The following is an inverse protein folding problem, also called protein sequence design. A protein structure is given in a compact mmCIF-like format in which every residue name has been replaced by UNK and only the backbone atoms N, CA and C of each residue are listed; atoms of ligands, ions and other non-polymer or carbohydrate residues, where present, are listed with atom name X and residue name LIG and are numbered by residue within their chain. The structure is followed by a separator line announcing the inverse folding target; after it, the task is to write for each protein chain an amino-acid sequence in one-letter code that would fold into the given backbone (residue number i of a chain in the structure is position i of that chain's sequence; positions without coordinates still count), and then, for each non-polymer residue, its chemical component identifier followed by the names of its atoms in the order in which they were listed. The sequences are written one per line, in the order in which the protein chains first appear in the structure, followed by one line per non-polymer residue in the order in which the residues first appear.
data_IF_670710879500
#
_entry.id   IF_670710879500
#
_cell.length_a   1.000
_cell.length_b   1.000
_cell.length_c   1.000
_cell.angle_alpha   90.00
_cell.angle_beta   90.00
_cell.angle_gamma   90.00
#
_symmetry.space_group_name_H-M   'P 1'
#
loop_
_entity.id
_entity.type
_entity.pdbx_description
1 polymer ?
#
# COMPACT_ATOMS: atom_id res chain seq x y z
N UNK A 1 18.82 -6.65 -12.38
CA UNK A 1 18.12 -5.79 -11.82
C UNK A 1 19.30 -5.04 -10.81
N UNK A 2 19.58 -3.59 -10.59
CA UNK A 2 20.17 -2.39 -10.03
C UNK A 2 19.66 -2.37 -8.36
N UNK A 3 20.04 -2.96 -7.74
CA UNK A 3 19.93 -2.72 -6.48
C UNK A 3 19.82 -1.20 -6.11
N UNK A 4 19.04 -0.33 -5.58
CA UNK A 4 18.77 1.13 -5.82
C UNK A 4 20.01 1.23 -4.37
N UNK A 5 21.11 1.60 -3.85
CA UNK A 5 22.23 1.72 -2.82
C UNK A 5 20.72 2.48 -1.39
N UNK A 6 20.68 1.52 -0.25
CA UNK A 6 19.50 1.76 0.32
C UNK A 6 20.38 3.44 0.75
N UNK A 7 20.21 4.29 1.31
CA UNK A 7 20.69 5.05 1.69
C UNK A 7 20.35 4.92 3.01
N UNK A 8 21.17 5.18 3.99
CA UNK A 8 21.60 5.56 5.67
C UNK A 8 19.77 6.29 5.91
N UNK A 9 19.05 5.05 6.65
CA UNK A 9 18.01 5.75 7.16
C UNK A 9 17.55 6.34 8.28
N UNK A 10 17.65 7.72 7.53
CA UNK A 10 17.08 8.47 8.78
C UNK A 10 15.79 8.21 9.52
N UNK A 11 15.85 8.17 10.32
CA UNK A 11 14.30 8.28 11.12
C UNK A 11 13.80 9.48 11.41
N UNK A 12 14.39 10.74 11.92
CA UNK A 12 13.74 11.75 12.01
C UNK A 12 13.01 12.34 10.81
N UNK A 13 13.83 12.20 9.43
CA UNK A 13 13.65 12.32 8.15
C UNK A 13 12.13 11.69 8.16
N UNK A 14 11.96 10.62 8.53
CA UNK A 14 10.92 9.70 7.79
C UNK A 14 9.77 10.18 9.11
N UNK A 15 10.10 10.63 9.87
CA UNK A 15 8.96 10.61 10.50
C UNK A 15 8.10 11.92 10.03
N UNK A 16 9.34 12.76 9.75
CA UNK A 16 8.89 14.21 9.31
C UNK A 16 8.19 13.62 7.74
N UNK A 17 8.70 12.70 6.64
CA UNK A 17 7.32 12.54 5.76
C UNK A 17 6.53 12.13 6.14
N UNK A 18 6.21 11.36 7.20
CA UNK A 18 4.90 10.76 7.52
C UNK A 18 4.06 11.72 7.93
N UNK A 19 4.18 12.86 8.98
CA UNK A 19 4.08 13.77 9.21
C UNK A 19 3.12 15.16 8.29
N UNK A 20 3.85 15.02 7.31
CA UNK A 20 3.54 15.96 6.05
C UNK A 20 2.41 15.05 5.04
N UNK A 21 2.57 14.08 5.13
CA UNK A 21 1.48 12.85 4.01
C UNK A 21 0.50 12.92 4.44
N UNK A 22 0.53 12.66 6.44
CA UNK A 22 -0.94 12.02 6.98
C UNK A 22 -1.36 12.71 7.86
N UNK A 23 -2.16 13.39 7.46
CA UNK A 23 -3.00 13.99 9.29
C UNK A 23 -3.39 12.85 10.50
N UNK A 24 -3.15 13.01 11.83
CA UNK A 24 -3.17 12.01 12.91
C UNK A 24 -2.60 10.76 12.50
N UNK A 25 -3.01 9.57 12.92
CA UNK A 25 -2.77 8.24 12.28
C UNK A 25 -1.65 8.18 13.18
N UNK A 26 -1.32 8.77 14.79
CA UNK A 26 -0.26 8.57 15.74
C UNK A 26 0.20 7.44 15.53
N UNK A 27 -0.65 6.08 15.97
CA UNK A 27 -0.53 5.14 16.43
C UNK A 27 0.09 4.28 15.33
N UNK A 28 -0.53 4.54 13.94
CA UNK A 28 -0.03 3.83 12.45
C UNK A 28 1.65 4.64 12.40
N UNK A 29 1.65 5.28 12.47
CA UNK A 29 2.98 6.38 12.44
C UNK A 29 4.08 5.52 13.15
N UNK A 30 3.59 5.36 14.46
CA UNK A 30 4.89 5.08 15.54
C UNK A 30 5.21 3.60 15.28
N UNK A 31 4.45 3.17 15.01
CA UNK A 31 4.23 1.20 14.23
C UNK A 31 4.66 1.19 13.00
N UNK A 32 4.62 1.66 12.09
CA UNK A 32 5.91 1.98 10.85
C UNK A 32 6.98 2.23 11.19
N UNK A 33 7.45 4.15 12.07
CA UNK A 33 8.82 3.82 12.29
C UNK A 33 9.48 3.16 13.14
N UNK A 34 8.85 1.89 13.99
CA UNK A 34 9.33 1.01 14.81
C UNK A 34 10.08 0.10 13.79
N UNK A 35 9.12 -0.64 12.72
CA UNK A 35 9.59 -1.13 11.58
C UNK A 35 10.32 -0.60 11.06
N UNK A 36 10.75 0.59 10.40
CA UNK A 36 11.55 1.34 9.57
C UNK A 36 13.12 1.05 10.20
N UNK A 37 12.94 1.35 11.52
CA UNK A 37 14.50 1.45 12.81
C UNK A 37 14.53 -0.57 12.88
N UNK A 38 13.74 -1.28 12.95
CA UNK A 38 14.61 -3.00 13.04
C UNK A 38 14.72 -2.85 11.83
N UNK A 39 14.75 -2.58 10.48
CA UNK A 39 14.65 -2.47 9.01
C UNK A 39 16.09 -1.88 8.75
N UNK A 40 16.43 -0.59 9.73
CA UNK A 40 17.60 0.18 9.63
C UNK A 40 18.92 -0.75 10.18
N UNK A 41 18.56 -1.82 11.22
CA UNK A 41 19.39 -2.56 12.05
C UNK A 41 19.91 -3.50 11.52
N UNK A 42 18.88 -4.20 10.98
CA UNK A 42 18.95 -5.63 10.42
C UNK A 42 19.48 -5.49 8.78
N UNK A 43 19.23 -4.50 8.18
CA UNK A 43 19.72 -4.27 7.19
C UNK A 43 18.29 -5.24 5.82
N UNK A 44 17.57 -5.72 6.33
CA UNK A 44 16.37 -6.74 5.89
C UNK A 44 14.93 -6.33 6.24
N UNK A 45 14.00 -6.94 5.68
CA UNK A 45 12.63 -6.94 6.48
C UNK A 45 12.52 -7.80 7.34
N UNK A 46 12.63 -7.94 8.59
CA UNK A 46 12.62 -8.51 9.71
C UNK A 46 11.06 -8.27 10.51
N UNK A 47 10.66 -9.41 11.01
CA UNK A 47 9.60 -9.34 11.71
C UNK A 47 8.05 -9.65 10.95
N UNK A 48 7.13 -9.46 11.72
CA UNK A 48 5.52 -8.98 10.84
C UNK A 48 5.20 -8.34 9.38
N UNK A 49 5.08 -8.73 8.34
CA UNK A 49 4.51 -7.91 7.97
C UNK A 49 2.83 -6.65 7.77
N UNK A 50 2.79 -5.64 7.85
CA UNK A 50 2.51 -4.79 8.13
C UNK A 50 1.28 -4.85 7.30
N UNK A 51 0.11 -5.00 7.48
CA UNK A 51 -1.18 -5.13 7.15
C UNK A 51 -2.60 -4.18 7.41
N UNK A 52 -2.66 -3.20 6.59
CA UNK A 52 -3.39 -2.29 7.46
C UNK A 52 -5.23 -2.57 6.83
N UNK A 53 -5.43 -2.21 7.60
CA UNK A 53 -7.43 -2.96 7.85
C UNK A 53 -7.66 -1.83 8.34
N UNK A 54 -8.99 -1.37 6.76
CA UNK A 54 -10.06 -0.41 7.10
C UNK A 54 -10.56 0.37 6.30
N UNK A 55 -11.65 0.64 6.34
CA UNK A 55 -12.98 1.34 5.19
C UNK A 55 -11.93 2.05 3.99
N UNK A 56 -12.72 1.95 2.85
CA UNK A 56 -12.16 2.62 1.80
C UNK A 56 -11.80 4.00 1.83
N UNK A 57 -11.01 4.27 0.94
CA UNK A 57 -10.89 6.04 1.34
C UNK A 57 -9.79 6.58 2.69
N UNK A 58 -9.41 5.47 3.59
CA UNK A 58 -9.15 5.79 4.94
C UNK A 58 -7.31 6.52 4.77
N UNK A 59 -6.90 6.08 3.72
CA UNK A 59 -5.83 6.34 2.94
C UNK A 59 -4.55 5.16 3.40
N UNK A 60 -5.19 3.65 3.37
CA UNK A 60 -4.09 2.42 3.40
C UNK A 60 -3.28 2.60 2.38
N UNK A 61 -3.59 2.69 1.28
CA UNK A 61 -2.64 2.58 0.05
C UNK A 61 -1.67 4.03 -0.12
N UNK A 62 -2.05 5.06 0.25
CA UNK A 62 -0.97 6.14 0.16
C UNK A 62 0.00 6.36 0.93
N UNK A 63 -0.39 5.83 2.87
CA UNK A 63 0.66 5.13 3.59
C UNK A 63 1.80 4.45 2.75
N UNK A 64 1.87 3.40 1.95
CA UNK A 64 2.96 2.53 1.34
C UNK A 64 3.65 3.76 0.44
N UNK A 65 2.88 4.53 -0.29
CA UNK A 65 3.41 5.51 -1.18
C UNK A 65 4.87 6.24 0.01
N UNK A 66 3.89 6.80 1.18
CA UNK A 66 4.95 7.95 2.16
C UNK A 66 5.79 6.97 2.84
N UNK A 67 5.57 5.49 3.36
CA UNK A 67 6.48 4.84 3.80
C UNK A 67 7.74 4.47 2.58
N UNK A 68 7.51 4.26 1.39
CA UNK A 68 8.69 4.53 0.30
C UNK A 68 9.49 5.51 0.10
N UNK A 69 8.56 6.85 0.29
CA UNK A 69 9.36 8.22 -0.08
C UNK A 69 10.21 8.28 1.40
N UNK A 70 9.80 7.77 2.85
CA UNK A 70 10.48 8.03 3.64
C UNK A 70 12.21 7.26 4.17
N UNK A 71 11.93 5.66 3.24
CA UNK A 71 13.41 5.21 3.15
C UNK A 71 14.06 5.61 1.59
N UNK A 72 13.69 6.32 0.74
CA UNK A 72 14.43 6.39 -0.18
C UNK A 72 13.80 5.69 -1.51
N UNK A 73 13.34 4.31 -1.16
CA UNK A 73 12.80 3.62 -1.97
C UNK A 73 11.58 3.79 -3.33
N UNK A 74 12.01 3.34 -4.58
CA UNK A 74 10.62 2.95 -5.40
C UNK A 74 9.58 2.66 -4.68
N UNK A 75 8.34 2.88 -5.12
CA UNK A 75 7.10 2.58 -4.68
C UNK A 75 6.79 1.82 -5.86
N UNK A 76 5.75 0.62 -5.45
CA UNK A 76 5.31 0.05 -6.49
C UNK A 76 3.78 -0.87 -6.09
N UNK A 77 2.74 -0.54 -6.70
CA UNK A 77 1.54 -1.03 -6.11
C UNK A 77 1.09 -1.92 -6.85
N UNK A 78 0.75 -3.20 -6.35
CA UNK A 78 0.18 -4.56 -7.20
C UNK A 78 -1.57 -4.86 -6.45
N UNK A 79 -2.27 -4.73 -7.16
CA UNK A 79 -3.65 -5.05 -6.67
C UNK A 79 -3.89 -6.60 -6.84
N UNK A 80 -4.13 -7.22 -5.60
CA UNK A 80 -4.75 -8.52 -5.49
C UNK A 80 -6.74 -9.04 -5.68
N UNK A 81 -7.14 -7.63 -5.69
CA UNK A 81 -8.00 -7.68 -5.87
C UNK A 81 -8.66 -8.43 -7.27
N UNK A 82 -9.60 -9.52 -7.31
CA UNK A 82 -9.89 -10.28 -8.72
C UNK A 82 -9.06 -11.28 -9.02
N UNK A 83 -7.73 -11.33 -8.51
CA UNK A 83 -6.62 -12.62 -8.65
C UNK A 83 -7.85 -13.59 -8.09
N UNK A 84 -7.91 -14.56 -9.08
CA UNK A 84 -8.75 -16.10 -9.34
C UNK A 84 -7.97 -17.12 -9.18
N UNK A 85 -6.56 -17.42 -9.97
CA UNK A 85 -5.63 -18.29 -10.18
C UNK A 85 -4.12 -17.79 -9.36
N UNK A 86 -3.91 -19.14 -8.95
CA UNK A 86 -2.52 -19.02 -8.50
C UNK A 86 -1.69 -18.21 -9.50
N UNK A 87 -1.42 -18.88 -11.20
CA UNK A 87 -1.18 -18.27 -12.18
C UNK A 87 -1.08 -16.78 -12.29
N UNK A 88 -1.92 -15.87 -11.25
CA UNK A 88 -1.69 -14.47 -11.57
C UNK A 88 -0.48 -13.66 -10.73
N UNK A 89 -0.34 -14.89 -9.45
CA UNK A 89 1.17 -14.31 -8.76
C UNK A 89 2.41 -15.08 -9.34
N UNK A 90 2.09 -15.98 -9.84
CA UNK A 90 3.55 -17.13 -10.12
C UNK A 90 3.76 -17.06 -11.42
N UNK A 91 2.44 -16.76 -12.02
CA UNK A 91 2.74 -16.58 -13.62
C UNK A 91 2.20 -17.96 -14.26
N UNK A 92 2.33 -17.52 -15.84
CA UNK A 92 1.82 -18.90 -16.54
C UNK A 92 2.80 -19.13 -17.02
N UNK A 93 2.93 -20.82 -17.21
CA UNK A 93 4.07 -21.09 -18.07
C UNK A 93 4.15 -20.90 -19.41
N UNK A 94 5.47 -20.81 -20.12
CA UNK A 94 5.69 -19.90 -21.74
C UNK A 94 4.97 -21.12 -22.68
N UNK A 95 4.47 -22.48 -22.58
CA UNK A 95 4.04 -23.30 -23.30
C UNK A 95 2.38 -22.79 -23.84
N UNK A 96 1.57 -21.74 -22.65
CA UNK A 96 0.23 -21.63 -23.12
C UNK A 96 0.56 -20.33 -23.66
N UNK A 97 -0.42 -20.18 -24.95
CA UNK A 97 -0.66 -18.95 -25.56
C UNK A 97 -1.15 -18.03 -24.97
N UNK A 98 -0.63 -16.69 -24.62
CA UNK A 98 -0.99 -15.70 -23.96
C UNK A 98 -0.60 -15.31 -22.44
N UNK A 99 0.66 -16.65 -22.57
CA UNK A 99 1.44 -16.66 -21.23
C UNK A 99 2.28 -15.34 -20.79
N UNK A 100 2.56 -15.21 -18.95
CA UNK A 100 2.58 -13.68 -18.96
C UNK A 100 3.41 -13.71 -17.21
N UNK A 101 4.44 -13.32 -17.15
CA UNK A 101 4.72 -12.85 -15.63
C UNK A 101 3.98 -12.89 -14.59
N UNK A 102 4.10 -13.64 -13.53
CA UNK A 102 2.71 -13.13 -12.02
C UNK A 102 2.62 -11.37 -12.08
N UNK A 103 1.71 -11.39 -11.24
CA UNK A 103 1.54 -9.69 -11.04
C UNK A 103 2.84 -9.45 -10.00
N UNK A 104 3.61 -10.14 -9.05
CA UNK A 104 4.92 -9.94 -8.58
C UNK A 104 5.82 -9.25 -9.17
N UNK A 105 6.55 -10.40 -10.13
CA UNK A 105 7.34 -10.06 -11.03
C UNK A 105 7.36 -8.94 -11.91
N UNK A 106 5.78 -8.60 -12.57
CA UNK A 106 5.32 -7.20 -13.25
C UNK A 106 5.76 -6.35 -12.28
N UNK A 107 5.37 -6.35 -11.35
CA UNK A 107 5.61 -5.04 -10.01
C UNK A 107 7.08 -4.95 -9.96
N UNK A 108 7.75 -5.92 -9.79
CA UNK A 108 9.91 -5.72 -10.03
C UNK A 108 10.02 -4.77 -10.75
N UNK A 109 9.15 -5.38 -12.69
CA UNK A 109 9.63 -4.72 -13.81
C UNK A 109 9.24 -3.58 -13.87
N UNK A 110 8.15 -2.76 -13.44
CA UNK A 110 7.56 -1.69 -13.22
C UNK A 110 8.37 -1.00 -12.23
N UNK A 111 8.91 -1.48 -11.45
CA UNK A 111 9.73 -0.72 -10.28
C UNK A 111 11.20 -0.02 -10.61
N UNK A 112 11.84 -1.46 -11.82
CA UNK A 112 13.17 -0.81 -12.51
C UNK A 112 13.89 -1.27 -11.14
N UNK A 113 14.15 -1.40 -10.13
CA UNK A 113 14.94 -2.39 -9.27
C UNK A 113 14.59 -3.35 -8.36
N UNK A 114 15.42 -3.81 -7.42
CA UNK A 114 14.92 -5.23 -7.24
C UNK A 114 14.84 -5.07 -5.37
N UNK A 115 14.98 -3.51 -4.88
CA UNK A 115 14.46 -3.24 -3.42
C UNK A 115 13.21 -2.27 -3.15
N UNK A 116 12.20 -2.58 -4.05
CA UNK A 116 10.75 -1.47 -4.17
C UNK A 116 10.07 -2.08 -2.31
N UNK A 117 9.35 -0.72 -2.25
CA UNK A 117 8.80 -0.85 -1.48
C UNK A 117 6.72 -1.66 -2.14
N UNK A 118 6.83 -2.14 -2.23
CA UNK A 118 5.40 -3.43 -3.09
C UNK A 118 4.45 -3.34 -1.65
N UNK A 119 3.16 -2.46 -2.18
CA UNK A 119 1.71 -2.67 -1.88
C UNK A 119 1.28 -3.53 -2.42
N UNK A 120 0.78 -4.48 -1.52
CA UNK A 120 -0.25 -5.53 -1.54
C UNK A 120 -1.75 -5.44 -1.67
N UNK A 121 -1.93 -4.69 -2.04
CA UNK A 121 -3.65 -4.19 -2.23
C UNK A 121 -4.59 -5.13 -1.81
N UNK A 122 -5.86 -5.04 -1.75
CA UNK A 122 -7.11 -5.98 -1.36
C UNK A 122 -6.72 -7.10 -1.34
N UNK A 123 -5.71 -8.20 -0.07
CA UNK A 123 -5.60 -8.80 0.42
C UNK A 123 -6.98 -9.61 0.94
N UNK A 124 -7.48 -8.79 1.23
CA UNK A 124 -9.01 -9.79 1.75
C UNK A 124 -9.72 -10.07 0.39
N UNK A 125 -9.63 -9.86 -0.80
CA UNK A 125 -10.54 -10.21 -1.54
C UNK A 125 -9.91 -11.43 -2.71
N UNK A 126 -8.46 -11.86 -1.71
CA UNK A 126 -8.16 -13.33 -2.69
C UNK A 126 -9.34 -14.66 -2.48
N UNK A 127 -9.54 -14.76 -4.06
CA UNK A 127 -10.77 -16.19 -3.52
C UNK A 127 -10.33 -17.35 -4.37
N UNK A 128 -10.79 -18.25 -2.94
CA UNK A 128 -9.83 -19.77 -3.86
C UNK A 128 -10.71 -19.87 -4.75
N UNK A 129 -10.26 -20.41 -5.76
CA UNK A 129 -10.59 -21.23 -7.18
C UNK A 129 -10.38 -22.90 -7.28
N UNK A 130 -10.90 -23.59 -8.41
CA UNK A 130 -10.45 -24.52 -8.71
C UNK A 130 -9.22 -25.00 -9.31
N UNK A 131 -8.62 -23.79 -8.97
CA UNK A 131 -7.31 -23.71 -10.48
C UNK A 131 -6.18 -23.35 -9.65
N UNK A 132 -6.63 -23.46 -8.42
CA UNK A 132 -5.13 -23.56 -7.44
C UNK A 132 -5.19 -22.60 -6.38
N UNK A 133 -4.35 -22.14 -5.54
CA UNK A 133 -4.35 -21.71 -4.28
C UNK A 133 -3.65 -19.99 -4.43
N UNK A 134 -4.27 -19.21 -4.39
CA UNK A 134 -3.13 -17.84 -4.57
C UNK A 134 -2.92 -17.39 -3.20
N UNK A 135 -3.43 -17.80 -2.18
CA UNK A 135 -2.97 -17.61 -0.90
C UNK A 135 -1.77 -18.25 -0.64
N UNK A 136 -1.52 -19.74 -0.80
CA UNK A 136 -0.44 -19.92 -0.82
C UNK A 136 0.51 -19.74 -1.56
N UNK A 137 0.60 -19.24 -3.00
CA UNK A 137 1.35 -18.64 -3.75
C UNK A 137 2.60 -17.48 -3.17
N UNK A 138 0.94 -16.75 -2.45
CA UNK A 138 1.35 -15.11 -1.77
C UNK A 138 2.54 -15.28 -0.28
N UNK A 139 1.68 -16.78 -0.08
CA UNK A 139 2.76 -16.82 1.54
C UNK A 139 3.81 -17.40 1.20
N UNK A 140 4.17 -17.77 0.07
CA UNK A 140 5.78 -17.83 -0.16
C UNK A 140 6.44 -16.30 -0.52
N UNK A 141 5.50 -15.77 -1.66
CA UNK A 141 5.95 -14.15 -1.89
C UNK A 141 6.54 -14.05 -0.40
N UNK A 142 5.77 -14.22 0.70
CA UNK A 142 5.72 -13.29 2.24
C UNK A 142 7.17 -13.71 3.14
N UNK A 143 7.23 -14.91 2.67
CA UNK A 143 7.99 -15.66 4.19
C UNK A 143 9.38 -15.47 3.42
N UNK A 144 9.74 -14.70 4.59
CA UNK A 144 11.33 -14.34 4.58
C UNK A 144 11.99 -15.63 4.37
N UNK A 145 11.55 -17.37 4.76
CA UNK A 145 12.15 -18.10 5.15
C UNK A 145 12.14 -18.82 3.31
N UNK A 146 11.12 -18.10 2.66
CA UNK A 146 10.98 -19.55 1.34
C UNK A 146 11.12 -18.27 0.06
N UNK A 147 11.33 -16.40 0.51
CA UNK A 147 11.26 -15.33 -0.75
C UNK A 147 12.50 -15.13 -1.58
N UNK A 148 13.40 -15.61 -0.96
CA UNK A 148 15.02 -15.32 -1.31
C UNK A 148 14.83 -16.74 -2.80
N UNK A 149 14.17 -17.64 -2.89
CA UNK A 149 13.86 -18.65 -3.62
C UNK A 149 12.87 -18.58 -4.91
N UNK A 150 11.83 -17.05 -4.99
CA UNK A 150 10.60 -16.99 -5.38
C UNK A 150 10.81 -17.58 -7.22
N UNK A 151 9.94 -18.65 -7.37
CA UNK A 151 9.95 -19.06 -8.26
C UNK A 151 9.00 -18.39 -9.47
N UNK A 152 9.06 -17.69 -10.65
CA UNK A 152 7.78 -17.41 -11.07
C UNK A 152 7.93 -18.38 -12.22
N UNK A 153 6.92 -18.95 -12.92
CA UNK A 153 6.92 -19.90 -14.12
C UNK A 153 6.64 -19.59 -15.73
N UNK A 154 6.53 -18.04 -15.47
CA UNK A 154 6.70 -17.60 -16.92
C UNK A 154 8.45 -17.24 -16.97
N UNK A 155 9.34 -16.87 -16.18
CA UNK A 155 10.51 -16.66 -15.74
C UNK A 155 11.32 -17.98 -15.85
N UNK A 156 10.69 -18.90 -15.34
CA UNK A 156 11.23 -20.14 -14.70
C UNK A 156 12.88 -19.98 -14.31
N UNK A 157 13.08 -19.31 -13.46
CA UNK A 157 14.32 -19.02 -12.88
C UNK A 157 14.13 -18.54 -11.53
N UNK A 158 14.39 -19.16 -10.47
CA UNK A 158 14.40 -18.40 -8.83
C UNK A 158 14.90 -16.79 -9.02
N UNK A 159 13.99 -15.82 -8.46
CA UNK A 159 14.18 -14.56 -7.92
C UNK A 159 13.89 -14.35 -6.67
N UNK A 160 15.04 -13.78 -5.97
CA UNK A 160 15.31 -13.03 -4.41
C UNK A 160 14.34 -11.74 -4.85
N UNK A 161 13.61 -11.78 -3.70
CA UNK A 161 12.28 -11.00 -3.10
C UNK A 161 12.72 -10.55 -1.75
N UNK A 162 13.89 -11.07 -0.94
CA UNK A 162 14.18 -10.97 0.55
C UNK A 162 14.67 -9.25 0.77
N UNK A 163 15.37 -8.44 -0.34
CA UNK A 163 15.18 -7.18 -0.26
C UNK A 163 13.85 -6.27 -0.73
N UNK A 164 12.61 -6.66 -1.08
CA UNK A 164 11.67 -5.81 -1.17
C UNK A 164 10.93 -6.21 0.34
N UNK A 165 10.49 -4.53 0.33
CA UNK A 165 9.72 -4.08 1.53
C UNK A 165 8.38 -4.46 1.03
N UNK A 166 7.54 -5.79 1.76
CA UNK A 166 6.09 -6.05 1.75
C UNK A 166 5.32 -5.31 2.36
N UNK A 167 4.08 -4.41 1.83
CA UNK A 167 3.42 -3.52 3.06
C UNK A 167 1.93 -4.34 2.42
N UNK A 168 0.74 -4.67 3.36
CA UNK A 168 -0.37 -4.82 3.15
C UNK A 168 -1.73 -4.50 3.18
N UNK A 169 -3.07 -4.10 2.24
CA UNK A 169 -3.80 -3.23 2.67
C UNK A 169 -4.86 -4.40 2.27
N UNK A 170 -6.19 -4.22 3.31
CA UNK A 170 -7.46 -5.09 3.15
C UNK A 170 -8.80 -4.03 3.85
N UNK A 171 -9.47 -4.20 3.41
CA UNK A 171 -10.90 -3.78 4.20
C UNK A 171 -11.39 -4.60 4.82
N UNK A 172 -11.19 -5.76 5.71
CA UNK A 172 -10.99 -6.72 6.36
C UNK A 172 -10.30 -7.81 6.79
N UNK A 173 -10.22 -8.01 7.92
CA UNK A 173 -8.80 -9.06 8.07
C UNK A 173 -9.87 -10.45 8.06
N UNK A 174 -11.71 -10.67 8.31
CA UNK A 174 -12.06 -11.86 8.47
C UNK A 174 -11.91 -12.74 7.46
N UNK A 175 -11.73 -12.00 5.82
CA UNK A 175 -11.72 -13.46 5.00
C UNK A 175 -10.49 -13.30 4.46
N UNK A 176 -9.27 -13.22 5.28
CA UNK A 176 -7.83 -13.82 5.05
C UNK A 176 -7.24 -14.96 5.90
N UNK A 177 -7.12 -15.72 4.95
CA UNK A 177 -6.55 -17.27 5.44
C UNK A 177 -5.72 -16.90 6.71
N UNK A 178 -5.97 -17.88 7.25
CA UNK A 178 -5.17 -18.23 8.84
C UNK A 178 -3.66 -18.33 8.87
N UNK A 179 -3.12 -18.91 7.65
CA UNK A 179 -1.71 -18.94 7.85
C UNK A 179 -1.18 -17.46 7.06
N UNK A 180 -1.73 -16.41 6.06
CA UNK A 180 -1.37 -15.67 5.87
C UNK A 180 -1.37 -14.51 6.99
N UNK A 181 -2.39 -14.54 7.52
CA UNK A 181 -2.94 -13.81 8.76
C UNK A 181 -1.70 -13.65 10.35
N UNK A 182 -1.31 -15.03 10.14
CA UNK A 182 -0.26 -15.46 11.41
C UNK A 182 1.26 -14.70 10.87
N UNK A 183 1.67 -14.13 9.38
CA UNK A 183 2.34 -13.50 9.60
C UNK A 183 1.91 -12.23 8.52
N UNK A 184 1.47 -11.65 9.39
CA UNK A 184 1.17 -10.05 9.15
C UNK A 184 0.65 -9.51 10.80
N UNK A 185 0.94 -8.60 11.27
CA UNK A 185 0.99 -7.48 11.61
C UNK A 185 -0.78 -6.70 12.01
N UNK A 186 -2.07 -6.70 12.18
CA UNK A 186 -2.47 -6.10 11.49
C UNK A 186 -2.97 -4.35 12.29
N UNK A 187 -2.77 -3.45 11.35
CA UNK A 187 -2.58 -1.86 11.97
C UNK A 187 -4.14 -1.82 11.69
N UNK A 188 -5.20 -1.56 12.74
CA UNK A 188 -6.21 -0.46 12.22
C UNK A 188 -6.14 0.51 11.85
N UNK A 189 -6.87 1.14 10.67
CA UNK A 189 -6.98 2.32 9.96
C UNK A 189 -8.33 2.43 10.60
N UNK A 190 -8.44 3.31 11.46
CA UNK A 190 -10.14 3.95 12.00
C UNK A 190 -10.66 5.18 10.63
N UNK A 191 -11.61 4.99 10.76
CA UNK A 191 -12.64 6.39 10.54
C UNK A 191 -11.92 7.59 10.53
N UNK A 192 -12.33 8.65 10.03
CA UNK A 192 -11.65 10.07 10.72
C UNK A 192 -12.78 10.45 11.44
N UNK A 193 -12.64 11.59 12.23
CA UNK A 193 -14.02 12.21 13.13
C UNK A 193 -14.23 13.51 11.69
N UNK A 194 -15.03 14.19 11.91
CA UNK A 194 -15.31 15.43 11.39
C UNK A 194 -14.35 16.44 11.38
N UNK A 195 -13.89 16.61 12.54
CA UNK A 195 -12.62 17.70 12.35
C UNK A 195 -11.35 16.96 11.80
N UNK A 196 -10.96 15.88 12.13
CA UNK A 196 -9.92 15.64 11.42
C UNK A 196 -10.12 15.27 9.60
N UNK A 197 -11.57 15.08 9.50
CA UNK A 197 -11.80 15.09 7.87
C UNK A 197 -11.50 16.25 7.57
N UNK A 198 -12.18 17.62 7.84
CA UNK A 198 -11.54 18.72 7.06
C UNK A 198 -10.55 19.06 7.18
N UNK A 199 -9.54 18.78 8.08
CA UNK A 199 -8.27 19.08 8.50
C UNK A 199 -7.62 18.34 6.87
N UNK A 200 -8.38 17.05 6.76
CA UNK A 200 -7.51 16.48 5.58
C UNK A 200 -8.06 17.11 3.99
N UNK A 201 -9.34 17.56 4.50
CA UNK A 201 -9.61 17.81 3.26
C UNK A 201 -8.55 19.54 2.79
N UNK A 202 -8.71 20.62 3.90
CA UNK A 202 -7.67 21.39 4.00
C UNK A 202 -5.81 21.02 3.33
N UNK A 203 -5.67 20.35 3.64
CA UNK A 203 -4.41 20.08 3.99
C UNK A 203 -3.88 19.30 2.72
N UNK A 204 -4.51 18.37 2.50
CA UNK A 204 -4.07 17.49 1.42
C UNK A 204 -5.38 17.36 0.00
N UNK A 205 -6.77 17.56 0.06
CA UNK A 205 -7.44 17.30 -0.92
C UNK A 205 -7.65 18.20 -1.47
N UNK A 206 -8.16 19.26 -1.21
CA UNK A 206 -8.39 20.74 -1.50
C UNK A 206 -7.01 21.42 -2.51
N UNK A 207 -5.68 21.23 -1.96
CA UNK A 207 -4.93 21.65 -3.37
C UNK A 207 -4.52 20.28 -4.41
N UNK A 208 -4.76 19.12 -4.37
CA UNK A 208 -4.67 18.39 -5.11
C UNK A 208 -5.97 18.29 -5.51
N UNK A 209 -7.30 19.06 -5.40
CA UNK A 209 -8.58 19.46 -6.24
C UNK A 209 -7.89 20.59 -7.42
N UNK A 210 -7.78 21.68 -6.16
CA UNK A 210 -7.21 22.97 -6.98
C UNK A 210 -5.98 21.90 -8.31
N UNK A 211 -5.11 21.81 -7.94
CA UNK A 211 -3.92 21.61 -8.85
C UNK A 211 -4.64 20.59 -10.56
N UNK A 212 -5.73 19.59 -9.98
CA UNK A 212 -6.23 18.30 -10.78
C UNK A 212 -7.12 19.47 -12.05
N UNK A 213 -7.51 20.97 -11.60
CA UNK A 213 -8.22 21.88 -12.34
C UNK A 213 -7.56 22.89 -13.28
N UNK A 214 -6.56 23.06 -12.72
CA UNK A 214 -5.48 23.64 -13.03
C UNK A 214 -5.81 25.17 -12.13
N UNK A 215 -6.66 25.28 -11.03
CA UNK A 215 -6.75 26.23 -10.27
C UNK A 215 -5.51 26.36 -8.82
N UNK A 216 -5.54 27.83 -9.07
CA UNK A 216 -4.44 28.33 -7.60
C UNK A 216 -4.99 28.28 -6.06
N UNK A 217 -5.02 28.12 -5.18
CA UNK A 217 -5.08 28.35 -3.95
C UNK A 217 -5.91 30.17 -3.64
N UNK A 218 -5.32 31.09 -4.48
CA UNK A 218 -5.76 32.54 -4.86
C UNK A 218 -6.83 32.55 -5.46
N UNK A 219 -7.34 32.03 -6.29
CA UNK A 219 -8.10 32.30 -7.43
C UNK A 219 -9.59 31.16 -6.96
N UNK A 220 -9.29 30.23 -5.20
CA UNK A 220 -10.54 29.80 -5.06
C UNK A 220 -10.64 29.45 -3.58
N UNK A 221 -11.03 30.05 -2.88
CA UNK A 221 -10.77 30.20 -1.58
C UNK A 221 -12.37 29.50 -0.88
N UNK A 222 -12.18 28.04 -0.32
CA UNK A 222 -13.40 27.48 0.42
C UNK A 222 -13.40 27.88 1.90
N UNK A 223 -14.32 28.49 2.39
CA UNK A 223 -14.53 28.81 3.74
C UNK A 223 -14.46 27.68 4.50
N UNK A 224 -14.47 27.43 5.82
CA UNK A 224 -14.79 26.44 6.95
C UNK A 224 -16.13 25.96 7.30
N UNK A 225 -16.66 26.46 7.15
CA UNK A 225 -18.48 26.37 7.23
C UNK A 225 -19.06 25.63 5.85
N UNK A 226 -18.56 25.99 4.61
CA UNK A 226 -19.01 25.31 3.31
C UNK A 226 -17.89 23.71 3.49
N UNK A 227 -16.89 23.36 4.12
CA UNK A 227 -16.37 22.14 4.14
C UNK A 227 -16.93 21.34 5.30
N UNK A 228 -17.24 22.06 6.31
CA UNK A 228 -18.12 21.25 7.43
C UNK A 228 -19.81 21.09 6.34
N UNK A 229 -20.25 21.69 5.80
CA UNK A 229 -21.47 21.25 5.25
C UNK A 229 -21.03 20.33 4.20
N UNK A 230 -19.76 20.00 3.36
CA UNK A 230 -19.70 19.52 2.62
C UNK A 230 -19.34 18.00 2.96
N UNK A 231 -18.58 18.00 4.65
CA UNK A 231 -18.57 16.86 4.98
C UNK A 231 -19.60 16.19 5.72
N UNK A 232 -20.95 17.28 6.28
CA UNK A 232 -21.78 16.76 7.38
C UNK A 232 -22.84 16.74 6.35
N UNK A 233 -23.15 16.53 5.31
CA UNK A 233 -24.39 17.37 4.52
C UNK A 233 -24.12 15.52 2.89
N UNK A 234 -23.01 15.70 2.39
CA UNK A 234 -22.85 15.18 1.42
C UNK A 234 -22.21 13.93 1.64
N UNK A 235 -21.34 13.90 2.38
CA UNK A 235 -20.20 12.60 2.63
C UNK A 235 -20.33 11.86 4.29
N UNK A 236 -21.01 10.93 3.85
CA UNK A 236 -21.22 10.07 5.36
C UNK A 236 -20.25 8.93 5.26
N UNK A 237 -19.59 8.76 4.25
CA UNK A 237 -18.59 7.89 4.36
C UNK A 237 -17.11 8.06 5.76
N UNK A 238 -16.14 6.62 5.81
CA UNK A 238 -15.89 6.72 7.10
C UNK A 238 -14.41 7.02 6.53
N UNK A 239 -13.95 7.59 5.14
CA UNK A 239 -12.72 8.07 4.53
C UNK A 239 -12.73 9.36 3.72
N UNK A 240 -12.20 9.89 3.59
CA UNK A 240 -11.88 11.55 3.10
C UNK A 240 -12.07 11.36 1.47
N UNK A 241 -11.93 10.05 0.66
CA UNK A 241 -11.56 10.57 -1.09
C UNK A 241 -12.94 10.75 -1.72
N UNK A 242 -14.21 10.71 -1.07
CA UNK A 242 -15.30 11.36 -2.30
C UNK A 242 -15.16 12.78 -2.18
N UNK A 243 -14.49 13.83 -1.06
CA UNK A 243 -14.43 15.01 -1.41
C UNK A 243 -13.71 15.49 -2.68
N UNK A 244 -12.96 14.43 -3.11
CA UNK A 244 -12.53 14.45 -4.63
C UNK A 244 -12.83 14.64 -5.77
N UNK A 245 -14.28 14.09 -5.48
CA UNK A 245 -15.61 13.57 -6.99
C UNK A 245 -16.33 14.70 -6.33
N UNK A 246 -16.95 15.18 -5.98
CA UNK A 246 -17.57 16.43 -5.72
C UNK A 246 -17.64 17.71 -6.77
N UNK A 247 -17.64 17.11 -8.40
CA UNK A 247 -17.80 18.22 -8.97
C UNK A 247 -19.23 19.33 -7.89
N UNK A 248 -18.31 20.71 -8.13
CA UNK A 248 -19.51 21.65 -7.83
C UNK A 248 -20.27 21.61 -8.95
N UNK A 249 -21.72 21.63 -8.88
CA UNK A 249 -23.03 22.34 -9.63
C UNK A 249 -22.88 23.32 -10.62
#
# INVERSE_FOLDING_TARGET
WKKENAQEINLEAAEQVLEEDHYGLKKVKNRILQQIAVMSLKGQQSGSILLFVGAPGTGKTSIGASIARALGRKYVRVSLGGVRDEADIRGHRRTYIGAMAGRIIDGIKKSGVSNPVMVLDEVDKLSTSFHGDPASALLEVLDPEQNHSFTDHYLNVPYDLSDVLFVCTANSAETIPGPLLNRMEVIPFQGYSPLEKKEIAKRHLLPKALEAVGLTAEQLEIGDDILETLISDYTRESGAVSYTHLTLP
#
